data_IF_437437194867
#
_entry.id   IF_437437194867
#
_cell.length_a   1.000
_cell.length_b   1.000
_cell.length_c   1.000
_cell.angle_alpha   90.00
_cell.angle_beta   90.00
_cell.angle_gamma   90.00
#
_symmetry.space_group_name_H-M   'P 1'
#
loop_
_entity.id
_entity.type
_entity.pdbx_description
1 polymer ?
#
# COMPACT_ATOMS: atom_id res chain seq x y z
N UNK A 1 -1.04 1.31 -1.31
CA UNK A 1 -1.62 2.22 -2.22
C UNK A 1 -2.21 3.44 -1.31
N UNK A 2 -2.52 4.78 -1.86
CA UNK A 2 -3.05 5.30 -0.76
C UNK A 2 -3.57 6.83 -2.29
N UNK A 3 -4.40 7.41 -1.69
CA UNK A 3 -4.77 8.70 -2.34
C UNK A 3 -4.91 10.00 -1.13
N UNK A 4 -4.13 11.58 -1.78
CA UNK A 4 -3.98 12.37 -1.41
C UNK A 4 -5.72 13.20 -1.10
N UNK A 5 -5.86 13.82 -0.25
CA UNK A 5 -5.18 14.22 0.85
C UNK A 5 -5.08 13.03 2.01
N UNK A 6 -3.29 12.95 2.44
CA UNK A 6 -3.30 11.65 3.78
C UNK A 6 -4.16 12.27 4.52
N UNK A 7 -5.26 10.77 5.23
CA UNK A 7 -5.34 10.78 6.48
C UNK A 7 -4.79 11.18 7.56
N UNK A 8 -4.90 11.79 8.96
CA UNK A 8 -4.29 11.27 10.44
C UNK A 8 -3.43 10.22 10.66
N UNK A 9 -3.25 9.21 10.16
CA UNK A 9 -3.38 7.36 10.39
C UNK A 9 -2.66 7.59 8.99
N UNK A 10 -3.00 7.33 7.92
CA UNK A 10 -1.30 7.76 6.66
C UNK A 10 -0.81 8.49 7.11
N UNK A 11 -0.54 9.62 7.46
CA UNK A 11 0.45 10.75 8.17
C UNK A 11 1.38 10.01 9.11
N UNK A 12 0.54 9.22 10.19
CA UNK A 12 1.78 8.73 11.18
C UNK A 12 1.79 7.52 10.65
N UNK A 13 1.34 6.49 10.11
CA UNK A 13 2.07 5.00 9.26
C UNK A 13 3.56 6.01 8.54
N UNK A 14 3.11 6.40 7.81
CA UNK A 14 4.36 7.45 6.69
C UNK A 14 5.66 7.73 8.30
N UNK A 15 5.27 8.54 9.02
CA UNK A 15 6.38 9.20 10.15
C UNK A 15 6.94 8.24 10.68
N UNK A 16 5.95 7.29 11.16
CA UNK A 16 6.45 6.28 12.31
C UNK A 16 6.91 5.02 11.87
N UNK A 17 6.10 4.53 10.83
CA UNK A 17 6.32 2.94 10.41
C UNK A 17 7.17 3.06 8.77
N UNK A 18 6.59 3.56 7.49
CA UNK A 18 7.78 3.31 6.70
C UNK A 18 8.86 3.96 6.55
N UNK A 19 9.15 5.00 7.38
CA UNK A 19 10.55 6.06 7.72
C UNK A 19 11.11 4.97 8.47
N UNK A 20 10.78 4.18 9.69
CA UNK A 20 11.40 3.19 10.19
C UNK A 20 11.90 2.41 9.87
N UNK A 21 10.82 0.94 8.52
CA UNK A 21 11.18 0.31 8.12
C UNK A 21 11.89 0.41 7.23
N UNK A 22 12.18 1.25 6.29
CA UNK A 22 12.44 1.75 5.05
C UNK A 22 14.58 1.57 5.53
N UNK A 23 14.45 2.27 6.83
CA UNK A 23 15.76 2.40 7.24
C UNK A 23 16.09 0.97 8.22
N UNK A 24 15.78 0.47 8.16
CA UNK A 24 16.04 -1.08 8.42
C UNK A 24 16.02 -2.01 7.40
N UNK A 25 15.96 -1.50 6.27
CA UNK A 25 15.80 -2.35 5.10
C UNK A 25 14.56 -3.13 4.35
N UNK A 26 13.50 -2.22 4.60
CA UNK A 26 12.30 -2.98 4.23
C UNK A 26 11.96 -1.62 2.54
N UNK A 27 11.61 -2.80 1.81
CA UNK A 27 11.54 -2.17 0.17
C UNK A 27 10.14 -1.62 0.03
N UNK A 28 9.29 -0.36 0.99
CA UNK A 28 8.11 0.23 0.95
C UNK A 28 8.18 1.23 -0.13
N UNK A 29 6.92 1.09 -0.99
CA UNK A 29 6.57 1.50 -2.14
C UNK A 29 5.54 2.51 -2.13
N UNK A 30 5.30 3.88 -2.25
CA UNK A 30 3.67 4.21 -2.92
C UNK A 30 3.43 4.32 -4.14
N UNK A 31 1.94 3.58 -4.29
CA UNK A 31 1.03 3.94 -5.68
C UNK A 31 0.18 4.92 -4.97
N UNK A 32 0.39 6.29 -5.26
CA UNK A 32 -0.47 7.31 -5.59
C UNK A 32 -1.58 7.65 -6.53
N UNK A 33 -2.78 7.01 -6.39
CA UNK A 33 -4.12 6.99 -7.46
C UNK A 33 -4.09 8.35 -7.85
N UNK A 34 -3.74 9.47 -7.69
CA UNK A 34 -4.12 10.84 -7.92
C UNK A 34 -2.77 11.14 -9.20
N UNK A 35 -2.13 10.65 -9.17
CA UNK A 35 -0.73 10.36 -10.08
C UNK A 35 -1.09 8.96 -11.34
N UNK A 36 -1.27 7.75 -10.47
CA UNK A 36 -1.30 7.02 -11.53
C UNK A 36 -2.20 6.77 -12.52
N UNK A 37 -1.93 6.13 -13.89
CA UNK A 37 -2.59 5.92 -14.79
C UNK A 37 -3.78 5.65 -14.86
N UNK A 38 -5.08 6.26 -15.88
CA UNK A 38 -6.79 5.94 -15.56
C UNK A 38 -7.02 4.21 -15.48
N UNK A 39 -7.53 4.22 -15.03
CA UNK A 39 -7.99 2.18 -14.95
C UNK A 39 -7.17 1.79 -13.57
N UNK A 40 -6.36 2.63 -13.00
CA UNK A 40 -5.95 1.79 -11.94
C UNK A 40 -6.33 1.93 -10.28
N UNK A 41 -7.49 2.52 -10.40
CA UNK A 41 -8.29 2.65 -9.50
C UNK A 41 -9.03 1.21 -9.18
N UNK A 42 -9.02 0.39 -10.48
CA UNK A 42 -9.80 -1.24 -10.12
C UNK A 42 -8.76 -2.19 -9.52
N UNK A 43 -7.28 -1.49 -9.19
CA UNK A 43 -6.63 -2.13 -7.90
C UNK A 43 -7.15 -2.03 -6.39
N UNK A 44 -8.26 -0.58 -6.19
CA UNK A 44 -9.14 -0.62 -5.12
C UNK A 44 -9.80 -1.62 -5.08
N UNK A 45 -10.55 -2.03 -5.96
CA UNK A 45 -11.62 -2.88 -5.73
C UNK A 45 -11.42 -3.96 -5.29
N UNK A 46 -10.02 -4.96 -5.36
CA UNK A 46 -9.38 -6.23 -5.16
C UNK A 46 -9.19 -6.00 -3.60
N UNK A 47 -9.65 -5.04 -2.97
CA UNK A 47 -8.41 -4.31 -1.43
C UNK A 47 -7.41 -4.66 -0.97
N UNK A 48 -6.97 -5.32 0.26
CA UNK A 48 -5.57 -5.35 0.75
C UNK A 48 -5.46 -7.05 0.77
N UNK A 49 -4.18 -6.82 0.46
CA UNK A 49 -3.82 -8.61 0.65
C UNK A 49 -2.25 -8.83 0.68
N UNK A 50 -1.50 -9.82 0.79
CA UNK A 50 -0.12 -10.06 1.22
C UNK A 50 -0.17 -10.89 -0.16
N UNK A 51 0.79 -11.30 -0.94
CA UNK A 51 1.41 -12.32 -1.73
C UNK A 51 3.15 -12.89 -0.83
N UNK A 52 2.98 -13.65 -0.50
CA UNK A 52 3.56 -14.30 0.55
C UNK A 52 4.85 -15.72 -0.49
N UNK A 53 5.89 -15.68 -0.51
CA UNK A 53 6.62 -15.74 -1.35
C UNK A 53 6.73 -15.66 -2.83
N UNK A 54 5.98 -14.30 -3.56
CA UNK A 54 5.22 -14.88 -4.83
C UNK A 54 4.14 -15.45 -5.34
N UNK A 55 3.53 -16.38 -4.21
CA UNK A 55 2.92 -17.47 -4.72
C UNK A 55 1.62 -17.68 -4.00
N UNK A 56 1.77 -17.15 -2.67
CA UNK A 56 0.02 -17.53 -2.35
C UNK A 56 -0.04 -16.06 -1.60
N UNK A 57 -1.63 -15.85 -2.31
CA UNK A 57 -2.32 -14.95 -1.96
C UNK A 57 -2.70 -14.82 -0.85
N UNK A 58 -3.07 -14.31 0.67
CA UNK A 58 -3.99 -13.90 1.13
C UNK A 58 -4.90 -12.89 1.10
N UNK A 59 -6.29 -13.06 0.88
CA UNK A 59 -7.08 -11.65 1.08
C UNK A 59 -7.02 -11.39 2.45
N UNK A 60 -7.24 -9.93 2.39
CA UNK A 60 -7.69 -9.05 4.55
C UNK A 60 -9.17 -8.59 3.86
N UNK A 61 -9.92 -8.92 4.78
CA UNK A 61 -11.10 -8.88 4.61
C UNK A 61 -11.47 -7.54 5.39
N UNK A 62 -12.27 -6.64 5.08
CA UNK A 62 -12.40 -5.67 6.08
C UNK A 62 -14.48 -5.27 6.51
N UNK A 63 -14.53 -4.89 7.53
CA UNK A 63 -16.04 -4.46 7.57
C UNK A 63 -16.24 -3.24 6.90
N UNK A 64 -17.24 -2.81 6.74
CA UNK A 64 -17.58 -1.88 6.11
C UNK A 64 -17.49 -0.34 7.30
N UNK A 65 -17.06 -0.83 8.57
CA UNK A 65 -17.12 0.07 9.63
C UNK A 65 -15.21 0.03 9.45
N UNK A 66 -14.88 -0.31 9.10
CA UNK A 66 -13.10 -0.78 8.86
C UNK A 66 -12.66 -1.82 10.02
N UNK A 67 -13.22 -2.55 10.37
CA UNK A 67 -13.03 -3.57 11.37
C UNK A 67 -12.21 -4.94 10.35
N UNK A 68 -11.39 -5.88 10.97
CA UNK A 68 -10.60 -6.73 10.40
C UNK A 68 -11.44 -7.51 10.58
N UNK A 69 -11.82 -8.51 9.59
CA UNK A 69 -13.07 -9.32 9.91
C UNK A 69 -12.20 -11.11 9.58
N UNK A 70 -10.74 -10.90 8.83
CA UNK A 70 -9.82 -11.89 8.64
C UNK A 70 -9.00 -11.64 7.84
N UNK A 71 -8.27 -12.65 7.69
CA UNK A 71 -7.46 -13.32 6.52
C UNK A 71 -7.82 -14.16 6.11
N UNK A 72 -8.14 -14.55 4.38
CA UNK A 72 -8.64 -15.97 3.61
C UNK A 72 -7.61 -16.06 2.60
N UNK A 73 -7.17 -17.17 2.17
CA UNK A 73 -6.05 -17.73 1.60
C UNK A 73 -6.85 -17.70 0.06
N UNK A 74 -6.57 -17.16 -0.98
CA UNK A 74 -6.95 -17.37 -2.08
C UNK A 74 -6.97 -18.69 -2.97
N UNK A 75 -7.87 -19.03 -3.43
CA UNK A 75 -7.88 -20.03 -4.30
C UNK A 75 -7.06 -20.01 -5.72
N UNK A 76 -6.71 -21.23 -6.34
CA UNK A 76 -5.89 -21.14 -7.34
C UNK A 76 -6.44 -20.74 -8.15
N UNK A 77 -8.26 -21.10 -8.47
CA UNK A 77 -8.59 -20.19 -9.97
C UNK A 77 -8.57 -18.39 -10.24
N UNK A 78 -7.82 -18.01 -9.04
CA UNK A 78 -7.50 -16.65 -8.86
C UNK A 78 -6.01 -15.67 -8.55
N UNK A 79 -5.74 -16.90 -8.20
CA UNK A 79 -3.95 -16.67 -7.56
C UNK A 79 -3.36 -15.53 -8.68
N UNK A 80 -3.18 -16.33 -10.06
CA UNK A 80 -2.63 -15.23 -10.90
C UNK A 80 -3.76 -13.99 -11.20
N UNK A 81 -4.27 -13.93 -11.22
CA UNK A 81 -4.70 -12.50 -11.00
C UNK A 81 -4.25 -11.85 -10.00
N UNK A 82 -3.92 -12.16 -8.87
CA UNK A 82 -3.18 -11.81 -7.79
C UNK A 82 -1.98 -11.58 -7.72
N UNK A 83 -1.16 -12.26 -8.31
CA UNK A 83 0.53 -11.99 -8.96
C UNK A 83 0.63 -11.06 -9.53
N UNK A 84 -0.34 -10.97 -10.62
CA UNK A 84 -0.47 -9.85 -11.79
C UNK A 84 -0.89 -8.39 -11.04
N UNK A 85 -1.40 -8.21 -10.42
CA UNK A 85 -1.98 -6.99 -9.78
C UNK A 85 -0.88 -6.70 -8.52
N UNK A 86 -0.40 -7.87 -7.88
CA UNK A 86 0.80 -7.35 -7.32
C UNK A 86 2.47 -6.84 -8.06
N UNK A 87 2.03 -7.27 -9.36
CA UNK A 87 3.70 -7.05 -10.16
C UNK A 87 3.12 -5.58 -10.59
N UNK A 88 2.05 -5.20 -10.70
CA UNK A 88 1.58 -4.11 -11.96
C UNK A 88 1.67 -3.14 -10.69
N UNK A 89 0.95 -3.20 -9.51
CA UNK A 89 0.84 -2.10 -8.32
C UNK A 89 2.50 -1.62 -8.17
N UNK A 90 3.15 -3.08 -8.20
CA UNK A 90 4.74 -2.66 -7.46
C UNK A 90 5.59 -1.61 -8.85
N UNK A 91 5.39 -1.95 -10.29
CA UNK A 91 6.06 -1.43 -11.44
C UNK A 91 5.31 0.16 -11.55
N UNK A 92 3.76 0.30 -11.10
CA UNK A 92 3.64 2.03 -10.94
C UNK A 92 4.04 2.48 -9.28
N UNK A 93 4.16 1.89 -8.09
CA UNK A 93 4.90 2.77 -6.98
C UNK A 93 5.90 2.94 -7.17
N UNK A 94 5.91 3.92 -6.83
CA UNK A 94 7.02 5.02 -6.46
C UNK A 94 7.94 4.44 -5.19
N UNK A 95 9.45 4.60 -4.86
CA UNK A 95 9.99 4.21 -3.37
C UNK A 95 9.28 4.99 -2.75
N UNK A 96 9.14 4.66 -1.40
CA UNK A 96 8.33 5.41 -0.09
C UNK A 96 9.42 6.81 0.23
N UNK A 97 10.40 6.46 -0.14
CA UNK A 97 11.58 7.83 0.66
C UNK A 97 11.68 9.08 -0.77
N UNK A 98 11.34 8.48 -1.72
CA UNK A 98 11.36 9.57 -2.95
C UNK A 98 10.11 10.28 -2.47
N UNK A 99 8.94 9.50 -2.86
CA UNK A 99 7.36 10.01 -2.49
C UNK A 99 7.57 10.92 -1.40
N UNK A 100 7.53 10.46 -0.14
CA UNK A 100 7.43 11.14 0.97
C UNK A 100 8.39 12.35 1.05
N UNK A 101 9.69 12.53 0.03
CA UNK A 101 10.63 13.14 0.15
C UNK A 101 9.97 14.22 -0.65
N UNK A 102 9.05 13.83 -1.35
CA UNK A 102 8.52 14.98 -2.69
C UNK A 102 7.27 16.35 -1.85
N UNK A 103 6.68 15.53 -0.70
CA UNK A 103 4.95 15.66 0.09
C UNK A 103 5.75 16.21 1.52
N UNK A 104 6.32 17.44 1.75
CA UNK A 104 6.96 17.86 2.74
C UNK A 104 5.58 18.45 3.57
N UNK A 105 4.72 18.88 2.82
CA UNK A 105 3.11 18.98 3.49
C UNK A 105 2.73 18.00 4.28
N UNK A 106 2.85 17.04 4.31
CA UNK A 106 2.63 15.85 4.99
C UNK A 106 3.21 15.37 6.23
N UNK A 107 4.72 15.97 6.34
CA UNK A 107 5.16 15.52 8.03
C UNK A 107 4.40 16.96 8.53
N UNK A 108 4.47 16.29 10.21
CA UNK A 108 4.23 17.20 11.15
C UNK A 108 5.38 17.94 11.96
N UNK A 109 5.40 19.01 12.29
CA UNK A 109 6.09 20.21 12.45
C UNK A 109 7.11 19.94 13.85
N UNK A 110 6.58 18.68 14.28
CA UNK A 110 6.93 18.30 15.59
C UNK A 110 7.84 16.61 15.08
N UNK A 111 7.06 16.53 14.47
CA UNK A 111 8.35 15.08 14.06
C UNK A 111 9.41 15.30 13.25
N UNK A 112 10.46 13.89 13.65
CA UNK A 112 11.96 14.07 13.57
C UNK A 112 12.39 12.63 13.02
N UNK A 113 12.73 12.24 12.13
CA UNK A 113 12.95 10.88 11.57
C UNK A 113 14.48 10.36 12.49
#
# INVERSE_FOLDING_TARGET
>A
MLRPPLTDYLRYECEWGYTYNVRAGEDVRILDLSQAPPGTEVLADVGDFFLVDGEHAIRMNYSASGDFDGAVPVGPEVADCFRVLAHTSWQLATPFETWWGEHPQYQRSNWTP
#
